data_IF_758485034264
#
_entry.id   IF_758485034264
#
_cell.length_a   1.000
_cell.length_b   1.000
_cell.length_c   1.000
_cell.angle_alpha   90.00
_cell.angle_beta   90.00
_cell.angle_gamma   90.00
#
_symmetry.space_group_name_H-M   'P 1'
#
loop_
_entity.id
_entity.type
_entity.pdbx_description
1 polymer ?
#
# COMPACT_ATOMS: atom_id res chain seq x y z
N UNK A 1 10.29 8.37 -15.76
CA UNK A 1 9.10 7.00 -15.23
C UNK A 1 7.90 7.10 -15.63
N UNK A 2 7.33 6.24 -15.60
CA UNK A 2 6.00 6.20 -16.30
C UNK A 2 4.98 6.46 -15.13
N UNK A 3 3.76 7.08 -15.43
CA UNK A 3 2.84 7.83 -14.30
C UNK A 3 2.12 6.72 -13.28
N UNK A 4 1.91 5.31 -13.94
CA UNK A 4 2.26 4.26 -13.09
C UNK A 4 2.88 4.36 -11.75
N UNK A 5 4.53 4.62 -11.99
CA UNK A 5 5.38 4.17 -11.42
C UNK A 5 5.66 5.90 -10.47
N UNK A 6 5.26 6.88 -10.88
CA UNK A 6 5.45 8.02 -10.57
C UNK A 6 4.51 8.06 -9.75
N UNK A 7 3.42 7.90 -9.45
CA UNK A 7 2.17 7.95 -8.76
C UNK A 7 2.12 6.74 -7.64
N UNK A 8 2.96 5.20 -7.50
CA UNK A 8 3.35 4.91 -6.62
C UNK A 8 4.00 5.35 -5.44
N UNK A 9 5.21 6.09 -6.35
CA UNK A 9 6.61 6.89 -5.81
C UNK A 9 5.60 8.01 -4.55
N UNK A 10 4.71 9.01 -5.35
CA UNK A 10 3.97 9.82 -4.89
C UNK A 10 3.15 9.13 -3.97
N UNK A 11 2.64 7.85 -3.62
CA UNK A 11 1.93 7.47 -2.29
C UNK A 11 3.22 6.34 -1.23
N UNK A 12 4.12 6.50 -1.49
CA UNK A 12 4.90 5.95 -0.54
C UNK A 12 4.65 6.06 0.66
N UNK A 13 4.34 6.73 1.14
CA UNK A 13 3.83 7.13 2.59
C UNK A 13 3.05 6.04 3.26
N UNK A 14 2.03 5.94 1.55
CA UNK A 14 1.07 4.50 2.40
C UNK A 14 1.83 3.43 3.44
N UNK A 15 3.13 3.07 3.03
CA UNK A 15 3.81 2.05 4.42
C UNK A 15 4.29 2.68 5.46
N UNK A 16 5.08 4.20 5.24
CA UNK A 16 5.44 4.80 6.66
C UNK A 16 4.49 4.55 7.87
N UNK A 17 3.45 5.35 7.69
CA UNK A 17 1.83 5.39 8.12
C UNK A 17 1.35 4.66 8.48
N UNK A 18 1.12 3.56 8.50
CA UNK A 18 0.58 2.45 9.00
C UNK A 18 2.26 1.38 10.11
N UNK A 19 2.99 1.58 9.20
CA UNK A 19 4.54 1.17 10.37
C UNK A 19 4.75 1.89 11.92
N UNK A 20 4.51 3.33 11.56
CA UNK A 20 4.50 4.30 12.14
C UNK A 20 3.15 3.80 13.28
N UNK A 21 1.96 3.27 12.98
CA UNK A 21 1.00 2.90 14.23
C UNK A 21 1.29 1.49 14.85
N UNK A 22 1.94 0.86 14.19
CA UNK A 22 2.17 -0.50 14.39
C UNK A 22 3.72 -0.61 15.76
N UNK A 23 4.11 0.77 15.37
CA UNK A 23 5.54 1.34 16.66
C UNK A 23 4.75 1.42 17.78
N UNK A 24 3.82 2.64 17.87
CA UNK A 24 2.75 2.91 18.70
C UNK A 24 1.96 2.19 19.22
N UNK A 25 1.45 1.06 18.41
CA UNK A 25 0.49 -0.19 19.52
C UNK A 25 1.23 -0.96 20.03
N UNK A 26 2.65 -0.84 19.50
CA UNK A 26 3.36 -1.81 20.63
C UNK A 26 3.98 -1.23 21.74
N UNK A 27 3.98 0.19 21.47
CA UNK A 27 4.41 0.91 22.79
C UNK A 27 3.15 0.98 23.94
N UNK A 28 2.17 1.43 23.22
CA UNK A 28 1.05 1.01 24.09
C UNK A 28 0.30 -0.32 24.74
N UNK A 29 0.77 -1.19 23.98
CA UNK A 29 0.82 -2.46 24.76
C UNK A 29 1.70 -3.06 25.89
N UNK A 30 2.68 -2.50 25.96
CA UNK A 30 4.11 -2.25 26.76
C UNK A 30 3.69 -1.14 28.07
N UNK A 31 2.94 -0.27 27.69
CA UNK A 31 2.43 0.64 28.90
C UNK A 31 1.05 0.48 29.53
N UNK A 32 0.43 -1.10 28.95
CA UNK A 32 -0.48 -1.09 29.04
C UNK A 32 -1.74 -0.49 29.30
N UNK A 33 -1.28 0.83 27.99
CA UNK A 33 -2.54 1.53 27.47
C UNK A 33 -3.78 0.93 26.53
N UNK A 34 -3.73 -0.23 26.57
CA UNK A 34 -4.51 -0.55 25.24
C UNK A 34 -5.46 -1.35 26.45
N UNK A 35 -5.40 -1.90 27.58
CA UNK A 35 -5.46 -3.36 28.61
C UNK A 35 -6.84 -1.34 29.42
N UNK A 36 -6.07 -0.06 29.33
CA UNK A 36 -6.93 0.32 30.02
C UNK A 36 -8.25 1.08 28.71
N UNK A 37 -7.54 1.23 27.82
CA UNK A 37 -8.93 1.33 26.74
C UNK A 37 -10.36 0.20 26.72
N UNK A 38 -10.11 -1.22 26.98
CA UNK A 38 -10.36 -2.16 27.04
C UNK A 38 -11.48 -1.95 28.26
N UNK A 39 -10.38 -1.80 29.39
CA UNK A 39 -11.53 -1.10 30.52
C UNK A 39 -13.11 -0.31 30.31
N UNK A 40 -12.33 0.72 29.51
CA UNK A 40 -13.36 1.48 28.92
C UNK A 40 -14.38 1.40 27.54
N UNK A 41 -14.73 -0.55 27.82
CA UNK A 41 -15.51 -0.77 26.79
C UNK A 41 -14.68 -0.39 25.21
N UNK A 42 -14.14 -0.51 24.75
CA UNK A 42 -13.48 -0.30 23.42
C UNK A 42 -13.77 -1.44 23.00
N UNK A 43 -13.83 -2.22 21.68
CA UNK A 43 -13.85 -2.93 21.45
C UNK A 43 -12.97 -3.52 20.10
N UNK A 44 -12.72 -4.69 20.04
CA UNK A 44 -11.04 -4.94 18.83
C UNK A 44 -11.79 -4.14 17.54
N UNK A 45 -12.57 -4.55 17.11
CA UNK A 45 -13.44 -3.80 15.84
C UNK A 45 -13.76 -2.20 15.81
N UNK A 46 -13.81 -1.41 17.11
CA UNK A 46 -13.97 -0.12 17.04
C UNK A 46 -12.05 0.44 17.15
N UNK A 47 -11.11 -0.36 18.03
CA UNK A 47 -9.95 -0.13 17.82
C UNK A 47 -9.00 -0.02 16.65
N UNK A 48 -9.46 -0.69 15.26
CA UNK A 48 -9.00 -0.53 14.11
C UNK A 48 -9.92 -0.01 13.35
N UNK A 49 -11.00 0.27 13.42
CA UNK A 49 -11.22 1.81 13.00
C UNK A 49 -10.90 3.35 13.50
N UNK A 50 -10.49 3.33 14.85
CA UNK A 50 -10.21 4.21 14.78
C UNK A 50 -8.80 4.51 14.57
N UNK A 51 -7.47 3.79 14.18
CA UNK A 51 -6.43 3.80 13.36
C UNK A 51 -6.33 3.89 12.14
N UNK A 52 -7.41 2.60 11.58
CA UNK A 52 -7.27 3.08 10.05
C UNK A 52 -7.68 4.26 10.36
N UNK A 53 -8.77 4.93 10.87
CA UNK A 53 -9.23 6.73 10.37
C UNK A 53 -8.09 7.31 10.73
N UNK A 54 -7.38 7.47 11.20
CA UNK A 54 -5.79 7.42 11.62
C UNK A 54 -4.87 8.13 11.04
N UNK A 55 -4.89 6.72 9.96
CA UNK A 55 -4.43 6.41 9.12
C UNK A 55 -4.61 6.62 7.39
N UNK A 56 -5.85 6.97 7.26
CA UNK A 56 -6.46 8.02 6.50
C UNK A 56 -6.05 9.55 6.45
N UNK A 57 -6.29 10.12 7.64
CA UNK A 57 -5.96 11.73 7.32
C UNK A 57 -4.49 11.85 7.30
N UNK A 58 -3.33 10.87 7.84
CA UNK A 58 -1.63 10.92 7.83
C UNK A 58 -1.72 10.69 6.13
N UNK A 59 -2.20 9.63 5.82
CA UNK A 59 -2.35 9.27 4.18
C UNK A 59 -2.95 10.15 3.50
N UNK A 60 -3.69 10.86 3.50
CA UNK A 60 -4.11 11.76 2.48
C UNK A 60 -3.30 13.59 2.75
N UNK A 61 -2.92 13.51 3.88
CA UNK A 61 -2.17 14.73 4.19
C UNK A 61 -0.71 14.84 3.52
N UNK A 62 -0.32 13.71 3.72
CA UNK A 62 1.03 13.32 3.02
C UNK A 62 1.05 12.87 1.21
N UNK A 63 0.24 13.33 0.84
CA UNK A 63 -0.35 12.53 -0.55
C UNK A 63 -0.53 13.80 -1.12
N UNK A 64 -0.65 15.01 -0.42
CA UNK A 64 -1.00 15.99 -0.98
C UNK A 64 0.00 17.54 -0.81
N UNK A 65 0.78 16.71 0.21
CA UNK A 65 1.91 17.44 0.63
C UNK A 65 2.92 16.91 -0.71
N UNK A 66 2.81 15.40 -1.00
CA UNK A 66 3.67 15.14 -1.61
C UNK A 66 3.26 15.33 -3.07
N UNK A 67 2.28 15.65 -3.62
CA UNK A 67 1.95 16.83 -4.92
C UNK A 67 2.09 17.81 -5.04
N UNK A 68 1.48 18.46 -3.78
CA UNK A 68 2.18 19.98 -4.26
C UNK A 68 4.05 20.26 -4.73
N UNK A 69 4.57 19.25 -3.49
CA UNK A 69 6.17 19.23 -3.87
C UNK A 69 6.16 18.99 -5.61
N UNK A 70 6.08 18.03 -6.25
CA UNK A 70 5.90 17.52 -7.40
C UNK A 70 5.47 18.43 -8.56
N UNK A 71 4.53 18.95 -7.88
CA UNK A 71 4.15 20.71 -8.77
C UNK A 71 4.91 21.76 -8.96
N UNK A 72 5.68 21.72 -7.40
CA UNK A 72 6.55 22.65 -7.53
C UNK A 72 7.92 22.32 -8.14
N UNK A 73 8.03 20.91 -8.00
CA UNK A 73 9.68 20.72 -9.50
C UNK A 73 9.14 20.71 -10.82
N UNK A 74 8.06 20.52 -10.62
CA UNK A 74 7.28 20.77 -12.57
C UNK A 74 7.59 21.95 -12.80
N UNK A 75 7.58 23.17 -12.31
CA UNK A 75 7.37 24.37 -12.40
C UNK A 75 8.69 25.33 -12.58
N UNK A 76 9.68 24.19 -11.55
CA UNK A 76 11.20 25.03 -11.39
C UNK A 76 12.71 24.84 -12.36
N UNK A 77 11.79 23.93 -13.45
CA UNK A 77 12.73 23.27 -14.01
C UNK A 77 14.07 22.61 -13.92
N UNK A 78 14.54 22.36 -12.74
CA UNK A 78 15.40 21.70 -11.79
C UNK A 78 15.45 20.48 -12.19
N UNK A 79 14.53 19.92 -12.65
CA UNK A 79 14.49 17.82 -13.31
C UNK A 79 14.33 17.74 -14.41
N UNK A 80 14.67 17.42 -15.29
CA UNK A 80 13.94 16.96 -16.73
C UNK A 80 12.97 16.12 -16.91
N UNK A 81 12.09 16.37 -16.19
CA UNK A 81 10.77 15.38 -16.02
C UNK A 81 9.75 16.57 -16.71
N UNK A 82 10.09 17.43 -17.43
CA UNK A 82 9.18 18.52 -18.10
C UNK A 82 7.89 17.90 -18.54
N UNK A 83 7.66 16.82 -18.90
CA UNK A 83 6.21 15.59 -19.21
C UNK A 83 4.84 16.42 -18.00
N UNK A 84 3.96 17.29 -18.19
CA UNK A 84 2.98 17.08 -17.41
C UNK A 84 2.13 15.55 -17.60
N UNK A 85 2.83 14.56 -17.23
CA UNK A 85 2.24 13.01 -17.01
C UNK A 85 1.35 12.72 -16.63
N UNK A 86 0.94 13.87 -15.50
CA UNK A 86 -0.30 13.49 -14.29
C UNK A 86 -1.52 14.25 -14.72
N UNK A 87 -1.22 15.36 -15.63
CA UNK A 87 -2.37 16.20 -16.04
C UNK A 87 -3.21 15.43 -16.96
N UNK A 88 -3.00 14.49 -17.64
CA UNK A 88 -3.81 13.43 -18.55
C UNK A 88 -4.97 13.04 -17.80
N UNK A 89 -4.43 12.49 -16.34
CA UNK A 89 -5.59 11.25 -15.69
C UNK A 89 -6.83 11.79 -15.86
N UNK A 90 -7.88 10.98 -16.28
CA UNK A 90 -9.16 11.46 -15.68
C UNK A 90 -9.68 11.20 -14.38
N UNK A 91 -10.86 11.90 -14.13
CA UNK A 91 -11.05 11.86 -12.99
C UNK A 91 -11.62 10.46 -11.99
N UNK A 92 -12.39 9.69 -12.77
CA UNK A 92 -12.34 8.25 -12.62
C UNK A 92 -11.69 7.49 -12.38
N UNK A 93 -10.11 7.65 -12.93
CA UNK A 93 -9.12 6.64 -12.64
C UNK A 93 -8.29 7.31 -11.11
N UNK A 94 -8.19 8.40 -10.48
CA UNK A 94 -8.61 8.94 -9.54
C UNK A 94 -9.20 8.36 -8.36
N UNK A 95 -10.28 8.72 -9.05
CA UNK A 95 -11.21 7.81 -7.84
C UNK A 95 -10.99 6.18 -7.66
N UNK A 96 -10.94 5.47 -8.52
CA UNK A 96 -10.22 4.38 -8.29
C UNK A 96 -8.86 3.81 -7.70
N UNK A 97 -7.74 4.76 -8.46
CA UNK A 97 -6.67 4.96 -7.35
C UNK A 97 -6.71 4.87 -5.94
N UNK A 98 -7.54 6.54 -5.48
CA UNK A 98 -7.79 6.10 -4.09
C UNK A 98 -8.78 5.33 -3.11
N UNK A 99 -9.17 4.64 -3.79
CA UNK A 99 -10.03 3.68 -3.37
C UNK A 99 -9.19 2.60 -3.51
N UNK A 100 -8.39 1.96 -4.27
CA UNK A 100 -7.61 0.89 -3.70
C UNK A 100 -6.72 1.16 -3.05
N UNK A 101 -6.22 2.47 -2.94
CA UNK A 101 -5.20 3.07 -1.97
C UNK A 101 -5.95 2.83 -0.34
N UNK A 102 -7.20 3.24 -0.39
CA UNK A 102 -7.93 3.09 0.58
C UNK A 102 -7.86 1.35 1.60
N UNK A 103 -8.65 0.72 0.47
CA UNK A 103 -8.14 -0.91 0.61
C UNK A 103 -6.87 -1.45 0.79
N UNK A 104 -5.70 -1.10 0.69
CA UNK A 104 -4.04 -1.38 0.64
C UNK A 104 -3.95 -0.27 2.33
N UNK A 105 -4.19 0.75 2.37
CA UNK A 105 -4.17 1.71 3.76
C UNK A 105 -4.97 0.28 4.75
N UNK A 106 -6.25 -0.07 4.94
CA UNK A 106 -6.56 -0.81 5.75
C UNK A 106 -6.47 -2.33 5.74
N UNK A 107 -5.54 -2.83 4.69
CA UNK A 107 -4.90 -4.49 4.49
C UNK A 107 -3.61 -3.85 5.44
N UNK A 108 -3.16 -3.02 5.33
CA UNK A 108 -1.39 -2.62 6.03
C UNK A 108 -1.87 -2.29 7.42
N UNK A 109 -2.77 -1.78 7.83
CA UNK A 109 -2.96 -1.20 8.96
C UNK A 109 -3.72 -2.47 10.19
N UNK A 110 -4.36 -3.31 9.72
CA UNK A 110 -4.95 -4.63 10.20
C UNK A 110 -3.66 -5.44 10.06
N UNK A 111 -2.85 -5.71 9.26
CA UNK A 111 -1.65 -6.79 9.45
C UNK A 111 -0.40 -5.88 10.20
N UNK A 112 -0.50 -4.77 10.55
CA UNK A 112 0.83 -4.10 11.52
C UNK A 112 0.22 -4.51 12.32
N UNK A 113 -1.32 -4.25 13.03
CA UNK A 113 -1.73 -4.17 14.29
C UNK A 113 -1.75 -6.14 15.11
N UNK A 114 -1.53 -6.87 13.56
CA UNK A 114 -1.86 -8.55 13.99
C UNK A 114 -0.54 -8.77 14.54
N UNK A 115 0.85 -8.44 13.37
CA UNK A 115 1.83 -8.44 13.68
C UNK A 115 2.16 -8.52 14.89
N UNK A 116 2.13 -7.02 15.47
CA UNK A 116 2.46 -6.39 16.83
C UNK A 116 1.93 -7.34 17.84
N UNK A 117 1.05 -8.39 17.85
CA UNK A 117 0.58 -9.24 18.67
C UNK A 117 0.87 -10.79 18.52
N UNK A 118 1.80 -11.12 17.70
CA UNK A 118 2.28 -12.05 17.16
C UNK A 118 3.25 -12.77 18.04
N UNK A 119 3.88 -11.65 18.97
CA UNK A 119 5.18 -11.83 20.43
C UNK A 119 4.50 -11.33 21.64
N UNK A 120 4.72 -11.74 22.85
CA UNK A 120 4.73 -11.32 23.79
C UNK A 120 6.05 -10.61 24.30
N UNK A 121 7.21 -10.49 23.48
CA UNK A 121 8.45 -9.62 23.37
C UNK A 121 8.28 -8.59 22.72
N UNK A 122 8.61 -7.35 23.20
CA UNK A 122 8.27 -5.83 22.54
C UNK A 122 9.66 -6.12 21.81
N UNK A 123 10.55 -6.67 21.73
CA UNK A 123 12.06 -6.80 20.57
C UNK A 123 11.65 -7.57 19.47
N UNK A 124 10.78 -8.88 19.41
CA UNK A 124 10.63 -9.55 18.47
C UNK A 124 9.65 -9.28 17.71
N UNK A 125 8.52 -8.45 18.20
CA UNK A 125 6.84 -7.91 17.92
C UNK A 125 8.00 -6.64 16.76
N UNK A 126 8.62 -5.47 17.26
CA UNK A 126 9.71 -4.66 16.56
C UNK A 126 10.17 -5.29 15.23
N UNK A 127 11.46 -6.21 15.69
CA UNK A 127 11.84 -7.45 14.52
C UNK A 127 10.88 -7.59 13.45
N UNK A 128 9.83 -8.53 13.46
CA UNK A 128 8.26 -8.78 12.97
C UNK A 128 8.13 -7.75 12.12
N UNK A 129 7.78 -6.63 12.71
CA UNK A 129 7.42 -4.91 11.92
C UNK A 129 8.47 -4.68 10.96
N UNK A 130 9.67 -4.79 11.21
CA UNK A 130 10.63 -4.27 10.73
C UNK A 130 10.81 -5.05 9.35
N UNK A 131 11.07 -6.16 9.66
CA UNK A 131 10.94 -7.57 8.59
C UNK A 131 9.93 -7.46 7.60
N UNK A 132 8.69 -6.96 7.84
CA UNK A 132 7.61 -6.80 7.29
C UNK A 132 8.08 -6.13 6.24
N UNK A 133 8.34 -4.86 7.19
CA UNK A 133 7.94 -3.25 5.90
C UNK A 133 9.35 -3.59 5.33
N UNK A 134 10.48 -3.98 5.36
CA UNK A 134 11.28 -4.39 4.35
C UNK A 134 11.17 -5.09 3.20
N UNK A 135 10.52 -6.22 3.38
CA UNK A 135 9.84 -7.22 2.44
C UNK A 135 8.61 -6.70 2.08
N UNK A 136 7.56 -6.11 2.23
CA UNK A 136 6.79 -5.19 1.72
C UNK A 136 6.79 -4.79 0.93
N UNK A 137 8.31 -3.21 0.85
CA UNK A 137 8.61 -2.25 0.48
C UNK A 137 9.54 -3.14 -1.41
N UNK A 138 10.51 -3.72 -0.88
CA UNK A 138 11.73 -4.31 -1.62
C UNK A 138 10.92 -5.22 -2.51
N UNK A 139 9.42 -6.03 -2.43
CA UNK A 139 9.14 -7.21 -2.79
C UNK A 139 7.71 -6.78 -3.89
N UNK A 140 7.03 -5.33 -3.58
CA UNK A 140 5.75 -4.58 -3.97
C UNK A 140 5.87 -4.08 -5.11
N UNK A 141 7.24 -4.08 -6.50
CA UNK A 141 7.34 -3.05 -7.08
C UNK A 141 6.79 -1.96 -6.88
N UNK A 142 6.81 -1.03 -5.88
CA UNK A 142 6.66 -0.11 -5.78
C UNK A 142 7.41 1.04 -5.71
N UNK A 143 8.61 0.94 -5.92
CA UNK A 143 9.96 1.99 -5.62
C UNK A 143 10.67 1.08 -7.04
N UNK A 144 10.69 0.22 -7.58
CA UNK A 144 11.69 -0.71 -8.62
C UNK A 144 10.68 -1.01 -9.48
N UNK A 145 10.99 -0.89 -10.81
CA UNK A 145 10.27 -1.12 -11.81
C UNK A 145 10.03 -2.90 -11.73
N UNK A 146 9.07 -3.07 -12.11
CA UNK A 146 8.68 -4.59 -12.18
C UNK A 146 9.63 -5.18 -13.31
N UNK A 147 9.71 -4.71 -14.30
CA UNK A 147 10.48 -5.17 -15.50
C UNK A 147 11.84 -5.28 -15.10
N UNK A 148 12.55 -4.61 -14.53
CA UNK A 148 13.74 -5.41 -14.03
C UNK A 148 13.87 -6.21 -13.01
N UNK A 149 12.69 -6.50 -12.24
CA UNK A 149 13.29 -7.40 -10.95
C UNK A 149 12.38 -8.55 -11.54
N UNK A 150 11.48 -8.54 -12.27
CA UNK A 150 10.90 -10.24 -12.82
C UNK A 150 12.06 -10.44 -13.77
N UNK A 151 13.36 -10.31 -14.23
CA UNK A 151 14.70 -11.20 -14.46
C UNK A 151 15.02 -12.13 -13.71
N UNK A 152 15.10 -12.19 -12.48
CA UNK A 152 15.32 -13.07 -11.61
C UNK A 152 14.39 -13.70 -10.59
N UNK A 153 14.39 -15.04 -11.02
CA UNK A 153 13.24 -16.30 -10.85
C UNK A 153 12.95 -16.16 -9.53
N UNK A 154 13.70 -16.42 -8.36
CA UNK A 154 13.82 -15.78 -7.09
C UNK A 154 13.24 -14.85 -6.53
N UNK A 155 13.70 -13.47 -7.33
CA UNK A 155 12.11 -12.51 -6.40
C UNK A 155 10.79 -12.62 -6.94
N UNK A 156 11.12 -12.96 -8.10
CA UNK A 156 9.75 -13.46 -9.03
C UNK A 156 8.66 -14.45 -8.04
N UNK A 157 9.67 -15.31 -7.28
CA UNK A 157 8.82 -16.15 -6.69
C UNK A 157 8.32 -15.26 -5.02
N UNK A 158 9.26 -14.96 -4.61
CA UNK A 158 9.05 -14.62 -3.20
C UNK A 158 8.16 -12.89 -3.46
N UNK A 159 8.30 -12.58 -4.27
CA UNK A 159 7.04 -11.29 -4.93
C UNK A 159 6.12 -12.10 -4.94
N UNK A 160 5.73 -13.02 -5.81
CA UNK A 160 3.98 -13.14 -5.55
C UNK A 160 3.64 -13.69 -3.94
N UNK A 161 4.68 -13.96 -2.95
CA UNK A 161 4.11 -14.22 -1.95
C UNK A 161 3.66 -12.74 -0.52
N UNK A 162 3.66 -12.27 -1.54
CA UNK A 162 4.02 -10.62 -0.73
C UNK A 162 2.44 -9.87 -1.13
N UNK A 163 1.32 -9.53 -0.59
CA UNK A 163 -0.36 -9.16 -0.67
C UNK A 163 0.13 -8.29 -0.82
N UNK A 164 1.14 -7.08 -0.56
CA UNK A 164 0.88 -5.78 -1.20
C UNK A 164 1.37 -5.37 -2.70
N UNK A 165 2.03 -6.54 -3.17
CA UNK A 165 2.45 -6.83 -4.84
C UNK A 165 0.98 -6.69 -5.71
N UNK A 166 -0.08 -7.27 -4.95
CA UNK A 166 -1.64 -7.09 -5.94
C UNK A 166 -2.18 -6.22 -5.63
N UNK A 167 -2.26 -5.18 -4.39
CA UNK A 167 -2.18 -3.97 -4.84
C UNK A 167 -1.71 -3.01 -5.11
N UNK A 168 -0.11 -2.93 -5.41
CA UNK A 168 0.64 -2.24 -6.41
C UNK A 168 0.21 -2.61 -7.97
N UNK A 169 0.00 -3.81 -8.09
CA UNK A 169 -0.23 -3.89 -9.69
C UNK A 169 -1.49 -3.59 -9.94
N UNK A 170 -2.68 -3.51 -9.38
CA UNK A 170 -3.96 -3.27 -8.97
C UNK A 170 -3.89 -1.48 -9.17
N UNK A 171 -2.91 -0.55 -8.54
CA UNK A 171 -3.15 0.39 -8.69
C UNK A 171 -1.89 0.68 -10.16
N UNK A 172 -0.85 0.02 -10.46
CA UNK A 172 -0.39 -0.32 -11.96
C UNK A 172 -1.06 0.25 -12.99
N UNK A 173 -2.04 -0.96 -12.97
CA UNK A 173 -3.18 -1.10 -13.92
C UNK A 173 -4.78 -0.15 -14.46
N UNK A 174 -4.67 0.63 -12.76
CA UNK A 174 -5.28 1.66 -12.69
C UNK A 174 -5.32 2.53 -13.73
N UNK A 175 -4.02 2.83 -13.37
CA UNK A 175 -3.00 4.35 -13.27
C UNK A 175 -2.63 4.51 -15.59
N UNK A 176 -2.34 3.14 -15.62
CA UNK A 176 -1.79 2.68 -16.63
C UNK A 176 -2.53 2.84 -18.21
N UNK A 177 -4.13 3.38 -17.52
CA UNK A 177 -5.04 3.86 -19.01
C UNK A 177 -5.33 2.64 -20.02
N UNK A 178 -5.50 1.69 -19.63
CA UNK A 178 -5.60 0.50 -20.93
C UNK A 178 -7.37 0.45 -20.98
N UNK A 179 -8.32 1.36 -20.04
CA UNK A 179 -9.69 1.27 -19.93
C UNK A 179 -10.25 2.45 -20.95
N UNK A 180 -9.43 3.11 -21.30
CA UNK A 180 -10.12 4.38 -22.24
C UNK A 180 -9.17 5.19 -23.51
N UNK A 181 -7.91 4.91 -23.21
CA UNK A 181 -6.85 5.35 -24.03
C UNK A 181 -5.91 4.76 -24.67
N UNK A 182 -6.20 4.74 -25.85
CA UNK A 182 -5.35 3.72 -26.76
C UNK A 182 -3.77 3.46 -26.84
N UNK A 183 -3.17 4.34 -25.93
CA UNK A 183 -1.64 4.89 -25.89
C UNK A 183 -1.64 4.44 -24.57
N UNK A 184 -1.86 3.71 -23.49
CA UNK A 184 -1.49 3.45 -21.97
C UNK A 184 -0.61 2.37 -21.85
N UNK A 185 -0.64 1.22 -22.90
CA UNK A 185 0.45 0.16 -22.66
C UNK A 185 1.57 0.41 -23.61
N UNK A 186 1.64 1.12 -24.45
CA UNK A 186 3.27 1.64 -24.84
C UNK A 186 3.66 2.07 -24.40
N UNK A 187 3.70 2.88 -22.66
CA UNK A 187 4.09 3.47 -21.66
C UNK A 187 4.83 1.67 -20.79
N UNK A 188 4.36 1.11 -20.86
CA UNK A 188 4.54 0.05 -19.71
C UNK A 188 5.67 -1.30 -20.62
N UNK A 189 4.91 -1.58 -21.97
CA UNK A 189 5.61 -2.32 -23.01
C UNK A 189 4.99 -1.73 -24.25
N UNK A 190 6.64 -1.48 -24.51
CA UNK A 190 7.00 -0.79 -26.07
C UNK A 190 6.43 -1.34 -27.18
N UNK A 191 6.46 -3.02 -27.00
CA UNK A 191 6.53 -4.07 -28.61
C UNK A 191 5.04 -4.26 -28.47
N UNK A 192 3.77 -4.23 -27.68
CA UNK A 192 2.60 -4.35 -27.82
C UNK A 192 1.79 -3.91 -28.92
N UNK A 193 2.53 -3.37 -30.30
CA UNK A 193 1.42 -2.26 -31.45
C UNK A 193 1.51 -3.72 -32.43
N UNK A 194 0.09 -4.14 -32.64
CA UNK A 194 -0.67 -4.61 -33.23
C UNK A 194 -2.21 -4.54 -33.28
N UNK A 195 -2.59 -3.08 -32.63
CA UNK A 195 -3.97 -2.34 -33.16
C UNK A 195 -5.32 -3.82 -32.26
N UNK A 196 -5.13 -2.63 -30.89
CA UNK A 196 -6.21 -3.42 -30.22
C UNK A 196 -6.26 -2.70 -29.24
N UNK A 197 -7.36 -2.57 -28.00
CA UNK A 197 -7.36 -2.52 -26.68
C UNK A 197 -7.23 -3.27 -25.89
N UNK A 198 -5.78 -3.47 -25.19
CA UNK A 198 -5.41 -4.51 -24.57
C UNK A 198 -6.83 -5.00 -23.45
N UNK A 199 -7.62 -6.21 -23.40
CA UNK A 199 -8.87 -6.69 -22.55
C UNK A 199 -8.05 -6.58 -21.20
N UNK A 200 -8.20 -5.34 -20.48
CA UNK A 200 -7.57 -5.42 -18.81
C UNK A 200 -9.35 -6.25 -18.57
N UNK A 201 -9.85 -7.11 -19.22
CA UNK A 201 -10.72 -8.15 -18.58
C UNK A 201 -10.02 -8.87 -17.38
N UNK A 202 -9.00 -8.38 -16.87
CA UNK A 202 -8.14 -9.21 -15.86
C UNK A 202 -7.85 -8.16 -14.48
N UNK A 203 -8.26 -7.12 -14.47
CA UNK A 203 -8.32 -6.52 -13.26
C UNK A 203 -8.42 -7.47 -12.13
N UNK A 204 -9.38 -8.37 -12.15
CA UNK A 204 -9.87 -8.99 -11.33
C UNK A 204 -8.84 -10.03 -10.43
N UNK A 205 -7.65 -10.23 -11.77
CA UNK A 205 -6.50 -11.15 -11.33
C UNK A 205 -5.75 -10.45 -10.23
N UNK A 206 -5.94 -9.29 -9.66
CA UNK A 206 -4.93 -8.90 -9.00
C UNK A 206 -5.92 -8.07 -7.80
N UNK A 207 -7.12 -7.73 -7.98
CA UNK A 207 -8.17 -7.42 -6.70
C UNK A 207 -8.86 -8.64 -6.23
N UNK A 208 -9.22 -9.50 -6.79
CA UNK A 208 -10.02 -11.34 -6.14
C UNK A 208 -8.85 -11.23 -4.96
N UNK A 209 -7.32 -11.30 -5.20
CA UNK A 209 -6.20 -11.75 -4.46
C UNK A 209 -6.01 -10.44 -3.07
N UNK A 210 -6.36 -9.50 -3.64
CA UNK A 210 -6.35 -8.15 -2.70
C UNK A 210 -7.15 -8.23 -1.57
N UNK A 211 -8.55 -8.86 -2.49
CA UNK A 211 -9.77 -8.40 -0.93
C UNK A 211 -9.58 -9.96 -0.28
N UNK A 212 -9.18 -10.84 -0.75
CA UNK A 212 -8.59 -12.19 -0.09
C UNK A 212 -7.80 -12.30 0.98
N UNK A 213 -6.72 -11.38 0.77
CA UNK A 213 -5.92 -10.68 1.70
C UNK A 213 -6.54 -10.11 2.69
N UNK A 214 -7.49 -9.13 2.35
CA UNK A 214 -8.10 -8.28 3.34
C UNK A 214 -8.81 -9.39 4.66
N UNK A 215 -9.81 -10.20 4.01
CA UNK A 215 -10.25 -10.76 4.50
C UNK A 215 -9.98 -12.04 5.95
N UNK A 216 -8.87 -12.56 5.08
CA UNK A 216 -7.90 -13.20 5.94
C UNK A 216 -7.07 -12.60 6.81
N UNK A 217 -6.39 -11.79 6.64
CA UNK A 217 -5.78 -10.95 7.95
C UNK A 217 -6.78 -9.98 8.66
N UNK A 218 -7.98 -10.04 8.63
CA UNK A 218 -9.06 -9.62 9.37
C UNK A 218 -9.47 -10.48 10.58
N UNK A 219 -9.54 -11.66 9.64
CA UNK A 219 -10.12 -12.57 10.47
C UNK A 219 -8.73 -13.50 11.40
N UNK A 220 -7.65 -13.36 10.77
CA UNK A 220 -6.22 -13.09 12.30
C UNK A 220 -6.17 -12.55 12.26
N UNK A 221 -6.50 -11.35 12.59
CA UNK A 221 -6.55 -10.04 13.73
C UNK A 221 -7.31 -10.26 14.72
N UNK A 222 -8.66 -11.06 13.96
CA UNK A 222 -9.81 -11.05 15.40
C UNK A 222 -9.74 -11.91 16.42
N UNK A 223 -8.68 -13.15 15.77
CA UNK A 223 -8.51 -14.40 16.48
C UNK A 223 -7.32 -14.01 17.41
N UNK A 224 -6.03 -13.55 16.91
CA UNK A 224 -4.73 -13.38 17.56
C UNK A 224 -4.51 -12.28 18.29
N UNK A 225 -5.54 -11.40 17.59
CA UNK A 225 -4.97 -9.23 18.33
C UNK A 225 -5.28 -9.80 19.68
N UNK A 226 -4.46 -9.63 21.00
CA UNK A 226 -4.49 -9.05 22.65
C UNK A 226 -3.91 -7.64 22.97
N UNK A 227 -4.80 -7.52 24.00
CA UNK A 227 -4.34 -5.77 24.49
C UNK A 227 -3.26 -5.68 25.15
N UNK A 228 -2.72 -6.34 25.89
CA UNK A 228 -1.18 -6.21 26.09
C UNK A 228 -0.72 -7.12 26.11
N UNK A 229 1.20 -6.96 26.75
CA UNK A 229 1.80 -8.23 26.81
C UNK A 229 1.54 -8.46 28.26
N UNK A 230 0.76 -9.45 28.54
CA UNK A 230 0.23 -9.95 29.70
C UNK A 230 2.13 -10.45 30.38
N UNK A 231 2.40 -10.07 31.36
CA UNK A 231 3.49 -10.55 32.54
C UNK A 231 3.60 -12.06 32.27
#
# INVERSE_FOLDING_TARGET
MLPPLLLNVISISIFLIPLYIGLVVIEWKRRQYLIKLKLGTLSKLHFIIILFLISIILYTTSFLINLFIYNIFLWSNYFFYNVPILKNLSAIIYVMYFFNNLLLLLFITIFVVTISSLSKKRSIALLYLILFFIYSICFSDSIMDANLLNKNIVYVIIGYLNPIKYFIWTNMLITSYTFIDFYGITQIISDYFNGGYAPFYNLWMTLLPSLLFITVIAFVYWKKFYWGFKK
#
